data_IF_349959545642
#
_entry.id   IF_349959545642
#
_cell.length_a   1.000
_cell.length_b   1.000
_cell.length_c   1.000
_cell.angle_alpha   90.00
_cell.angle_beta   90.00
_cell.angle_gamma   90.00
#
_symmetry.space_group_name_H-M   'P 1'
#
loop_
_entity.id
_entity.type
_entity.pdbx_description
1 polymer ?
#
# COMPACT_ATOMS: atom_id res chain seq x y z
N UNK A 1 22.12 -8.73 -15.52
CA UNK A 1 21.73 -7.77 -14.92
C UNK A 1 21.35 -8.10 -13.59
N UNK A 2 22.19 -7.90 -12.10
CA UNK A 2 21.86 -7.98 -10.56
C UNK A 2 20.85 -6.64 -10.15
N UNK A 3 19.23 -6.68 -9.57
CA UNK A 3 18.99 -6.18 -8.91
C UNK A 3 18.84 -6.33 -7.98
N UNK A 4 18.56 -6.04 -6.70
CA UNK A 4 18.47 -6.10 -5.00
C UNK A 4 17.54 -4.85 -4.66
N UNK A 5 16.72 -5.92 -3.97
CA UNK A 5 15.38 -5.20 -3.25
C UNK A 5 15.71 -5.33 -2.27
N UNK A 6 15.88 -4.04 -1.57
CA UNK A 6 16.03 -3.98 -0.30
C UNK A 6 14.09 -3.29 1.34
N UNK A 7 13.96 -4.33 1.66
CA UNK A 7 12.70 -3.19 2.14
C UNK A 7 12.77 -4.38 3.81
N UNK A 8 11.95 -3.35 4.58
CA UNK A 8 11.96 -2.85 6.31
C UNK A 8 10.00 -4.10 6.25
N UNK A 9 9.56 -4.36 4.97
CA UNK A 9 8.14 -4.96 5.16
C UNK A 9 8.41 -6.60 5.22
N UNK A 10 7.52 -7.43 5.17
CA UNK A 10 7.65 -8.81 4.88
C UNK A 10 6.96 -8.90 3.16
N UNK A 11 8.06 -9.20 2.63
CA UNK A 11 7.63 -8.88 0.91
C UNK A 11 6.41 -9.99 0.84
N UNK A 12 6.32 -11.00 1.29
CA UNK A 12 5.32 -11.63 1.14
C UNK A 12 3.82 -11.27 0.88
N UNK A 13 3.49 -10.26 1.95
CA UNK A 13 2.87 -9.48 2.41
C UNK A 13 2.40 -8.43 1.59
N UNK A 14 3.87 -8.03 1.21
CA UNK A 14 3.48 -6.61 0.27
C UNK A 14 3.58 -6.88 -0.85
N UNK A 15 1.59 -6.35 -1.54
CA UNK A 15 1.51 -6.70 -3.39
C UNK A 15 2.22 -5.47 -3.99
N UNK A 16 2.84 -4.54 -3.51
CA UNK A 16 3.60 -3.69 -4.54
C UNK A 16 4.94 -4.66 -4.92
N UNK A 17 5.41 -4.72 -4.13
CA UNK A 17 6.99 -5.33 -3.96
C UNK A 17 6.71 -6.80 -4.72
N UNK A 18 5.75 -7.55 -4.30
CA UNK A 18 5.46 -8.41 -5.23
C UNK A 18 5.28 -8.43 -6.44
N UNK A 19 4.30 -7.62 -6.77
CA UNK A 19 4.44 -7.22 -8.60
C UNK A 19 5.16 -6.11 -9.22
N UNK A 20 6.68 -5.64 -8.36
CA UNK A 20 7.38 -5.06 -9.15
C UNK A 20 8.62 -6.94 -9.68
N UNK A 21 8.53 -7.53 -8.32
CA UNK A 21 9.10 -8.60 -8.58
C UNK A 21 9.00 -9.44 -9.59
N UNK A 22 7.82 -9.56 -9.98
CA UNK A 22 7.39 -10.51 -10.78
C UNK A 22 7.45 -9.72 -12.47
N UNK A 23 7.14 -8.31 -12.34
CA UNK A 23 6.97 -7.79 -13.78
C UNK A 23 8.77 -7.84 -14.17
N UNK A 24 9.86 -7.63 -13.28
CA UNK A 24 11.00 -7.65 -13.35
C UNK A 24 11.30 -9.19 -13.71
N UNK A 25 10.80 -9.98 -13.51
CA UNK A 25 11.47 -11.88 -13.79
C UNK A 25 11.00 -11.80 -15.18
N UNK A 26 9.79 -11.53 -15.17
CA UNK A 26 9.71 -11.82 -17.12
C UNK A 26 10.75 -11.55 -17.88
N UNK A 27 11.62 -10.48 -17.20
CA UNK A 27 13.05 -10.18 -18.17
C UNK A 27 14.30 -11.74 -17.76
N UNK A 28 14.13 -12.19 -18.59
CA UNK A 28 15.17 -13.41 -18.12
C UNK A 28 17.15 -13.08 -18.02
N UNK A 29 17.58 -12.12 -18.76
CA UNK A 29 18.12 -11.52 -18.34
C UNK A 29 18.59 -10.63 -17.13
N UNK A 30 17.79 -11.02 -15.97
CA UNK A 30 18.09 -9.89 -14.81
C UNK A 30 17.73 -10.94 -13.61
N UNK A 31 18.92 -10.97 -12.75
CA UNK A 31 18.65 -11.66 -11.58
C UNK A 31 18.11 -10.79 -10.07
N UNK A 32 17.42 -11.55 -9.84
CA UNK A 32 16.57 -10.32 -8.57
C UNK A 32 17.16 -11.10 -7.08
N UNK A 33 17.64 -10.60 -6.42
CA UNK A 33 17.51 -10.86 -4.83
C UNK A 33 17.00 -9.51 -4.28
N UNK A 34 15.93 -10.37 -3.21
CA UNK A 34 15.29 -9.21 -2.64
C UNK A 34 15.08 -9.88 -1.51
N UNK A 35 15.69 -8.93 -0.03
CA UNK A 35 15.75 -8.86 1.14
C UNK A 35 14.51 -7.97 2.12
N UNK A 36 13.76 -9.06 3.32
CA UNK A 36 12.70 -8.39 3.75
C UNK A 36 12.92 -8.60 5.10
N UNK A 37 11.51 -8.40 5.36
CA UNK A 37 11.74 -8.65 7.58
C UNK A 37 10.63 -10.02 7.28
N UNK A 38 10.72 -11.37 8.06
CA UNK A 38 9.87 -12.37 8.30
C UNK A 38 8.50 -12.04 9.72
N UNK A 39 7.73 -11.13 9.24
CA UNK A 39 6.31 -10.60 10.15
C UNK A 39 5.65 -11.93 10.54
N UNK A 40 5.20 -12.77 9.76
CA UNK A 40 4.29 -14.00 10.34
C UNK A 40 5.18 -15.36 10.96
N UNK A 41 4.32 -15.79 12.31
CA UNK A 41 5.11 -17.30 12.23
C UNK A 41 4.38 -18.46 11.91
N UNK A 42 3.33 -18.29 11.06
CA UNK A 42 2.65 -19.05 10.57
C UNK A 42 3.45 -19.40 9.03
N UNK A 43 3.92 -20.60 8.95
CA UNK A 43 4.71 -21.35 7.75
C UNK A 43 3.63 -20.80 6.51
N UNK A 44 3.40 -19.65 5.92
CA UNK A 44 3.08 -19.67 4.42
C UNK A 44 4.38 -19.57 3.58
N UNK A 45 4.34 -20.78 2.97
CA UNK A 45 4.82 -20.88 1.88
C UNK A 45 5.03 -19.39 0.94
N UNK A 46 6.04 -19.18 0.69
CA UNK A 46 6.45 -18.36 -0.24
C UNK A 46 6.03 -18.36 -1.46
N UNK A 47 5.56 -17.26 -1.89
CA UNK A 47 4.93 -17.33 -3.40
C UNK A 47 6.42 -17.63 -4.31
N UNK A 48 6.61 -18.59 -4.94
CA UNK A 48 7.60 -19.18 -5.89
C UNK A 48 7.58 -18.21 -6.93
N UNK A 49 8.40 -16.88 -7.35
CA UNK A 49 8.81 -16.25 -7.86
C UNK A 49 9.63 -16.83 -9.21
N UNK A 50 10.11 -17.33 -10.41
CA UNK A 50 10.37 -17.61 -11.58
C UNK A 50 11.55 -17.10 -11.16
N UNK A 51 13.18 -17.30 -11.60
CA UNK A 51 14.48 -16.51 -11.21
C UNK A 51 14.87 -15.53 -10.17
N UNK A 52 14.00 -15.05 -9.12
CA UNK A 52 13.79 -14.46 -7.75
C UNK A 52 14.31 -15.45 -6.63
N UNK A 53 15.42 -14.81 -6.06
CA UNK A 53 15.43 -15.12 -4.77
C UNK A 53 15.20 -14.02 -3.63
N UNK A 54 14.01 -14.56 -2.56
CA UNK A 54 13.62 -14.17 -1.65
C UNK A 54 14.55 -14.32 -0.31
N UNK A 55 14.64 -13.68 0.36
CA UNK A 55 15.36 -14.20 1.82
C UNK A 55 14.45 -13.36 2.78
N UNK A 56 13.73 -13.88 3.92
CA UNK A 56 13.06 -13.47 4.88
C UNK A 56 13.81 -13.35 6.22
N UNK A 57 14.36 -12.14 6.93
CA UNK A 57 15.04 -12.05 8.36
C UNK A 57 14.21 -11.88 9.10
N UNK A 58 14.56 -12.89 9.45
CA UNK A 58 13.84 -13.53 11.48
C UNK A 58 14.48 -12.33 12.15
N UNK A 59 14.02 -11.37 12.95
CA UNK A 59 14.57 -10.45 13.72
C UNK A 59 14.42 -11.15 15.39
N UNK A 60 15.23 -11.14 15.99
CA UNK A 60 15.58 -11.68 17.22
C UNK A 60 15.29 -10.40 18.16
N UNK A 61 15.55 -9.39 17.97
CA UNK A 61 15.31 -8.30 18.81
C UNK A 61 13.77 -8.14 18.82
N UNK A 62 12.96 -8.76 18.11
CA UNK A 62 11.60 -8.43 18.39
C UNK A 62 10.80 -9.29 19.57
N UNK A 63 11.60 -10.26 20.06
CA UNK A 63 11.56 -11.60 21.32
C UNK A 63 11.26 -10.40 22.57
N UNK A 64 11.92 -9.61 22.24
CA UNK A 64 12.33 -8.92 23.87
C UNK A 64 11.73 -8.15 24.14
N UNK A 65 10.48 -8.53 24.99
CA UNK A 65 9.21 -7.82 24.96
C UNK A 65 8.98 -6.83 26.45
N UNK A 66 10.69 -7.13 27.25
CA UNK A 66 10.98 -6.37 28.55
C UNK A 66 11.43 -4.88 28.18
N UNK A 67 11.96 -5.00 26.96
CA UNK A 67 12.59 -3.84 26.52
C UNK A 67 11.69 -2.07 25.88
N UNK A 68 11.83 -1.19 26.78
CA UNK A 68 10.64 -0.04 25.92
C UNK A 68 10.57 0.11 24.48
N UNK A 69 9.38 0.23 23.91
CA UNK A 69 9.38 -0.18 22.70
C UNK A 69 10.24 0.57 21.60
N UNK A 70 10.51 2.09 22.33
CA UNK A 70 11.65 3.01 21.26
C UNK A 70 13.30 2.23 21.44
N UNK A 71 13.44 1.12 22.17
CA UNK A 71 14.79 0.97 22.49
C UNK A 71 14.61 -0.81 21.51
N UNK A 72 13.55 -1.33 21.80
CA UNK A 72 13.46 -2.53 20.95
C UNK A 72 13.31 -2.40 19.55
N UNK A 73 12.55 -0.91 19.19
CA UNK A 73 12.75 -0.82 17.82
C UNK A 73 14.09 -0.03 16.99
N UNK A 74 14.62 0.56 17.72
CA UNK A 74 16.25 1.07 17.79
C UNK A 74 17.34 -0.50 17.20
N UNK A 75 16.80 -1.64 18.24
CA UNK A 75 17.45 -2.79 18.00
C UNK A 75 17.23 -3.16 17.09
N UNK A 76 16.15 -3.55 16.55
CA UNK A 76 15.59 -4.14 15.45
C UNK A 76 15.81 -3.27 14.15
N UNK A 77 15.96 -2.42 14.03
CA UNK A 77 16.52 -1.44 13.02
C UNK A 77 17.91 -1.92 12.83
N UNK A 78 18.69 -1.85 14.00
CA UNK A 78 20.44 -2.13 13.66
C UNK A 78 20.31 -3.87 13.31
N UNK A 79 19.56 -4.98 14.12
CA UNK A 79 19.77 -6.03 13.81
C UNK A 79 19.28 -6.36 12.18
N UNK A 80 18.43 -5.92 11.59
CA UNK A 80 17.98 -5.70 10.79
C UNK A 80 19.47 -5.51 9.00
N UNK A 81 19.82 -4.30 9.63
CA UNK A 81 20.70 -3.42 8.68
C UNK A 81 21.78 -4.67 8.84
N UNK A 82 22.36 -4.97 9.89
CA UNK A 82 23.36 -5.89 10.24
C UNK A 82 23.44 -7.35 9.31
N UNK A 83 22.16 -7.69 9.56
CA UNK A 83 21.86 -9.32 8.53
C UNK A 83 21.67 -8.52 7.05
N UNK A 84 21.02 -7.88 6.72
CA UNK A 84 21.24 -7.49 5.69
C UNK A 84 22.31 -7.11 4.77
N UNK A 85 23.19 -6.83 5.15
CA UNK A 85 24.82 -6.39 4.60
C UNK A 85 25.06 -7.60 3.82
N UNK A 86 25.44 -8.27 4.38
CA UNK A 86 25.68 -9.27 4.54
C UNK A 86 25.14 -10.41 3.06
N UNK A 87 24.02 -10.22 3.04
CA UNK A 87 23.27 -10.61 1.57
C UNK A 87 23.28 -9.66 0.48
N UNK A 88 23.45 -8.43 0.55
CA UNK A 88 23.65 -7.38 0.02
C UNK A 88 24.82 -7.50 -1.00
N UNK A 89 25.99 -7.60 -0.28
CA UNK A 89 27.19 -7.53 -0.51
C UNK A 89 26.89 -8.95 -1.78
N UNK A 90 27.07 -9.94 -0.94
CA UNK A 90 27.10 -11.51 -2.04
C UNK A 90 25.93 -11.12 -2.82
N UNK A 91 24.79 -10.60 -3.05
CA UNK A 91 24.25 -10.70 -4.48
C UNK A 91 24.78 -10.00 -5.51
N UNK A 92 26.11 -8.87 -5.29
CA UNK A 92 26.53 -8.27 -6.30
C UNK A 92 26.34 -7.41 -7.25
N UNK A 93 24.99 -6.47 -6.67
CA UNK A 93 24.05 -5.67 -7.67
C UNK A 93 24.95 -4.65 -8.15
N UNK A 94 23.80 -4.94 -9.58
CA UNK A 94 24.82 -3.41 -10.56
C UNK A 94 23.35 -2.88 -10.35
N UNK A 95 22.15 -2.57 -9.75
CA UNK A 95 21.10 -1.68 -9.16
C UNK A 95 20.62 -2.55 -7.81
N UNK A 96 20.53 -1.27 -7.29
CA UNK A 96 19.68 -1.29 -5.75
C UNK A 96 18.25 -0.75 -5.51
N UNK A 97 17.29 -1.51 -5.70
CA UNK A 97 16.23 -1.00 -5.62
C UNK A 97 16.02 -0.69 -3.51
N UNK A 98 15.25 0.39 -3.45
CA UNK A 98 15.17 0.57 -1.80
C UNK A 98 13.61 1.03 -1.77
N UNK A 99 12.85 0.17 -0.86
CA UNK A 99 11.67 0.59 -0.66
C UNK A 99 11.43 1.07 0.53
N UNK A 100 10.71 1.81 0.78
CA UNK A 100 10.52 3.37 1.85
C UNK A 100 12.27 3.77 2.58
N UNK A 101 12.56 4.39 3.40
CA UNK A 101 13.32 5.64 3.61
C UNK A 101 14.27 4.78 4.81
N UNK A 102 13.37 3.49 5.23
CA UNK A 102 14.39 2.70 6.38
C UNK A 102 15.66 2.25 6.09
N UNK A 103 15.45 1.88 4.50
CA UNK A 103 16.48 0.49 3.94
C UNK A 103 17.41 1.37 3.13
N UNK A 104 17.40 2.44 3.28
CA UNK A 104 17.57 3.89 2.29
C UNK A 104 19.26 3.93 3.08
N UNK A 105 19.64 3.94 3.82
CA UNK A 105 21.17 3.85 4.86
C UNK A 105 21.93 3.10 3.89
N UNK A 106 21.62 2.09 4.01
CA UNK A 106 21.73 0.25 3.80
C UNK A 106 22.32 0.56 2.27
N UNK A 107 21.13 0.84 1.41
CA UNK A 107 21.35 1.08 -0.18
C UNK A 107 22.26 1.70 -0.51
N UNK A 108 22.66 3.22 0.32
CA UNK A 108 23.31 3.74 0.00
C UNK A 108 25.10 3.26 0.24
N UNK A 109 24.89 2.69 1.62
CA UNK A 109 26.47 1.96 1.90
C UNK A 109 26.50 0.87 1.18
N UNK A 110 25.69 -0.05 0.48
CA UNK A 110 25.99 -1.01 -0.57
C UNK A 110 26.62 -0.24 -2.01
N UNK A 111 26.00 0.81 -2.19
CA UNK A 111 26.11 1.83 -3.42
C UNK A 111 27.75 1.95 -3.00
N UNK A 112 27.93 2.52 -2.32
CA UNK A 112 29.82 3.12 -1.88
C UNK A 112 30.59 1.90 -2.07
N UNK A 113 30.20 1.11 -1.96
CA UNK A 113 31.44 -0.19 -2.00
C UNK A 113 30.97 -1.22 -3.24
N UNK A 114 29.82 -1.24 -4.15
CA UNK A 114 29.77 -1.89 -5.75
C UNK A 114 29.77 -1.22 -6.22
N UNK A 115 29.58 0.40 -6.53
CA UNK A 115 29.44 1.33 -7.70
C UNK A 115 27.97 1.02 -8.53
N UNK A 116 26.92 0.43 -7.38
CA UNK A 116 26.06 -0.03 -8.22
C UNK A 116 24.81 1.29 -8.41
N UNK A 117 23.87 1.28 -9.17
CA UNK A 117 23.10 2.40 -9.28
C UNK A 117 22.07 1.82 -7.94
N UNK A 118 21.39 3.57 -7.43
CA UNK A 118 20.29 2.98 -6.43
C UNK A 118 18.93 4.05 -7.37
N UNK A 119 18.38 3.19 -6.61
CA UNK A 119 16.10 3.59 -6.94
C UNK A 119 15.97 3.76 -5.57
N UNK A 120 15.13 4.93 -5.43
CA UNK A 120 14.93 4.90 -4.11
C UNK A 120 13.06 5.08 -4.38
N UNK A 121 12.29 3.85 -3.86
CA UNK A 121 11.05 3.65 -4.04
C UNK A 121 10.18 4.18 -3.11
N UNK A 122 9.61 5.75 -2.78
CA UNK A 122 9.15 5.98 -1.86
C UNK A 122 7.52 6.12 -2.61
N UNK A 123 7.00 4.78 -1.55
CA UNK A 123 5.72 4.09 -1.32
C UNK A 123 4.70 5.12 -0.86
N UNK A 124 5.22 6.32 -0.06
CA UNK A 124 4.25 7.13 0.45
C UNK A 124 5.62 8.78 0.51
N UNK A 125 4.74 9.33 0.57
CA UNK A 125 5.56 10.70 1.05
C UNK A 125 5.77 10.29 2.86
N UNK A 126 7.21 9.64 2.64
CA UNK A 126 7.68 9.63 3.79
C UNK A 126 7.80 10.10 5.15
N UNK A 127 8.35 11.24 4.68
CA UNK A 127 8.34 12.25 6.29
C UNK A 127 7.12 12.88 6.81
N UNK A 128 5.84 12.78 6.02
CA UNK A 128 4.85 13.00 6.11
C UNK A 128 3.44 12.23 5.74
N UNK A 129 3.98 10.97 6.20
CA UNK A 129 2.90 9.78 6.69
C UNK A 129 1.76 9.95 7.86
N UNK A 130 0.95 9.99 7.55
CA UNK A 130 -0.27 10.18 8.93
C UNK A 130 0.57 8.55 10.21
N UNK A 131 0.06 9.03 11.25
CA UNK A 131 0.58 8.47 12.32
C UNK A 131 1.92 8.67 12.69
N UNK A 132 2.94 9.58 11.99
CA UNK A 132 4.09 9.54 11.38
C UNK A 132 3.95 11.02 13.11
N UNK A 133 5.10 10.64 14.16
CA UNK A 133 5.22 11.92 15.05
C UNK A 133 6.10 13.08 14.37
N UNK A 134 5.60 14.17 14.92
CA UNK A 134 7.25 15.41 14.07
C UNK A 134 7.90 15.61 13.79
N UNK A 135 8.49 14.85 15.09
CA UNK A 135 9.81 14.45 15.12
C UNK A 135 10.53 13.61 14.13
N UNK A 136 10.03 11.74 14.27
CA UNK A 136 10.26 11.45 13.37
C UNK A 136 10.40 11.73 11.75
N UNK A 137 8.91 12.41 11.86
CA UNK A 137 8.95 13.22 10.28
C UNK A 137 10.16 14.15 10.17
N UNK A 138 10.70 14.52 10.93
CA UNK A 138 11.30 15.85 10.52
C UNK A 138 13.01 14.81 9.89
N UNK A 139 12.79 13.78 10.95
CA UNK A 139 14.40 12.93 11.06
C UNK A 139 14.58 12.06 9.74
N UNK A 140 12.97 11.88 9.26
CA UNK A 140 13.02 10.94 8.03
C UNK A 140 12.96 11.85 6.73
N UNK A 141 13.04 13.16 6.41
CA UNK A 141 13.16 14.30 5.87
C UNK A 141 14.57 15.07 5.96
N UNK A 142 15.38 14.58 7.16
CA UNK A 142 16.95 15.08 7.06
C UNK A 142 17.29 14.08 6.53
N UNK A 143 17.15 12.64 6.95
CA UNK A 143 17.98 11.35 6.06
C UNK A 143 17.46 11.32 4.60
N UNK A 144 16.45 11.80 4.25
CA UNK A 144 16.27 11.57 2.23
C UNK A 144 16.99 12.80 2.25
N UNK A 145 17.40 14.07 2.69
CA UNK A 145 17.99 15.47 1.71
C UNK A 145 19.31 14.95 2.18
N UNK A 146 19.93 14.24 3.59
CA UNK A 146 21.56 13.78 3.26
C UNK A 146 21.86 12.82 2.39
N UNK A 147 21.04 11.96 2.46
CA UNK A 147 21.29 10.71 0.92
C UNK A 147 20.91 10.91 -0.28
N UNK A 148 19.84 11.92 -0.25
CA UNK A 148 19.51 12.42 -1.60
C UNK A 148 20.86 12.37 -3.11
N UNK A 149 21.77 12.70 -2.95
CA UNK A 149 23.06 13.03 -3.65
C UNK A 149 23.46 11.51 -4.18
N UNK A 150 23.16 10.92 -3.58
CA UNK A 150 23.38 9.12 -3.65
C UNK A 150 22.67 8.37 -4.10
N UNK A 151 21.18 9.03 -4.40
CA UNK A 151 20.28 8.04 -5.02
C UNK A 151 20.16 8.77 -6.92
N UNK A 152 20.18 7.77 -7.49
CA UNK A 152 20.51 8.13 -9.02
C UNK A 152 18.84 8.46 -9.59
N UNK A 153 17.66 7.58 -9.14
CA UNK A 153 16.58 7.95 -9.76
C UNK A 153 15.84 7.81 -8.45
N UNK A 154 14.50 8.18 -8.62
CA UNK A 154 13.67 8.20 -7.27
C UNK A 154 12.23 7.41 -7.90
N UNK A 155 11.27 6.67 -7.72
CA UNK A 155 10.37 6.13 -8.32
C UNK A 155 8.87 6.64 -6.73
N UNK A 156 8.20 7.53 -7.06
CA UNK A 156 6.76 8.08 -6.66
C UNK A 156 5.51 7.15 -6.74
N UNK A 157 4.46 7.32 -6.19
CA UNK A 157 2.99 6.93 -6.20
C UNK A 157 2.14 7.60 -6.93
N UNK A 158 2.31 9.28 -6.74
CA UNK A 158 1.89 10.40 -7.36
C UNK A 158 2.36 11.42 -8.00
N UNK A 159 1.80 11.95 -8.97
CA UNK A 159 2.19 13.39 -9.41
C UNK A 159 2.86 14.75 -8.76
N UNK A 160 2.00 14.27 -8.05
CA UNK A 160 2.38 15.43 -6.31
C UNK A 160 3.19 15.21 -5.70
N UNK A 161 3.83 13.95 -5.24
CA UNK A 161 4.64 13.70 -4.36
C UNK A 161 5.86 13.54 -4.98
N UNK A 162 6.12 13.50 -6.26
CA UNK A 162 6.88 13.70 -7.03
C UNK A 162 7.10 14.97 -7.61
N UNK A 163 6.43 15.78 -7.50
CA UNK A 163 6.42 17.67 -7.22
C UNK A 163 7.44 18.31 -6.14
N UNK A 164 6.78 17.19 -5.00
CA UNK A 164 6.91 17.76 -3.51
C UNK A 164 8.62 17.15 -3.46
N UNK A 165 8.85 16.37 -3.56
CA UNK A 165 10.52 15.75 -3.91
C UNK A 165 11.12 16.74 -4.48
N UNK A 166 10.70 17.48 -5.55
CA UNK A 166 11.52 17.73 -6.65
C UNK A 166 11.81 19.37 -6.01
N UNK A 167 10.62 19.72 -5.24
CA UNK A 167 10.92 21.07 -4.63
C UNK A 167 11.18 21.61 -2.89
N UNK A 168 10.91 20.25 -2.46
CA UNK A 168 11.72 20.31 -1.06
C UNK A 168 12.69 19.57 -1.20
N UNK A 169 13.85 18.56 -2.02
CA UNK A 169 14.44 18.29 -1.75
C UNK A 169 15.63 18.26 -2.54
N UNK A 170 15.61 18.32 -4.07
CA UNK A 170 15.96 18.83 -4.96
C UNK A 170 15.73 17.99 -6.15
N UNK A 171 15.92 18.27 -7.52
CA UNK A 171 15.45 17.69 -9.04
C UNK A 171 16.34 16.76 -8.70
N UNK A 172 15.48 15.28 -9.34
CA UNK A 172 15.96 14.15 -9.43
C UNK A 172 15.30 13.25 -10.45
N UNK A 173 15.73 12.35 -11.34
CA UNK A 173 14.78 11.49 -12.41
C UNK A 173 14.25 10.81 -11.99
N UNK A 174 12.80 10.93 -12.07
CA UNK A 174 11.47 10.53 -11.10
C UNK A 174 10.69 9.75 -12.45
N UNK A 175 10.36 8.70 -11.86
CA UNK A 175 9.14 8.14 -12.75
C UNK A 175 7.90 7.66 -11.60
N UNK A 176 6.78 7.71 -11.98
CA UNK A 176 5.81 7.50 -11.85
C UNK A 176 4.63 6.36 -11.55
N UNK A 177 5.12 5.28 -10.61
CA UNK A 177 4.44 4.18 -10.90
C UNK A 177 3.64 3.87 -9.85
N UNK A 178 1.97 4.19 -10.04
CA UNK A 178 0.83 3.95 -9.46
C UNK A 178 0.54 2.69 -9.25
N UNK A 179 0.18 2.67 -7.71
CA UNK A 179 -0.09 1.17 -6.86
C UNK A 179 -1.10 0.87 -7.58
N UNK A 180 -1.71 0.14 -8.65
CA UNK A 180 -3.02 -0.79 -8.76
C UNK A 180 -2.80 -2.23 -8.72
N UNK A 181 -4.20 -2.63 -8.91
CA UNK A 181 -3.74 -3.97 -8.22
C UNK A 181 -3.47 -5.05 -10.21
N UNK A 182 -3.28 -5.56 -9.97
CA UNK A 182 -3.28 -6.61 -11.61
C UNK A 182 -4.28 -6.99 -11.62
N UNK A 183 -4.95 -6.95 -12.61
CA UNK A 183 -6.19 -8.25 -13.15
C UNK A 183 -5.50 -9.58 -13.59
N UNK A 184 -5.43 -10.51 -13.06
CA UNK A 184 -5.29 -11.90 -13.56
C UNK A 184 -6.31 -12.42 -14.38
N UNK A 185 -5.53 -12.66 -16.16
CA UNK A 185 -6.90 -13.02 -16.32
C UNK A 185 -7.69 -14.48 -15.75
N UNK A 186 -7.20 -15.27 -14.88
CA UNK A 186 -8.45 -15.95 -14.31
C UNK A 186 -9.25 -15.05 -12.96
N UNK A 187 -9.29 -13.91 -13.14
CA UNK A 187 -9.79 -13.31 -12.36
C UNK A 187 -11.49 -12.78 -12.84
N UNK A 188 -11.34 -13.32 -14.04
CA UNK A 188 -12.82 -13.35 -14.92
C UNK A 188 -13.58 -14.29 -14.64
N UNK A 189 -12.90 -15.48 -14.02
CA UNK A 189 -13.61 -17.14 -13.89
C UNK A 189 -14.64 -16.61 -12.39
N UNK A 190 -13.99 -15.57 -11.71
CA UNK A 190 -15.17 -15.76 -10.23
C UNK A 190 -16.03 -15.27 -10.57
N UNK A 191 -17.14 -16.41 -10.57
CA UNK A 191 -18.78 -16.43 -10.67
C UNK A 191 -18.89 -14.58 -10.48
N UNK A 192 -19.16 -13.35 -11.88
CA UNK A 192 -19.86 -12.77 -11.76
C UNK A 192 -21.23 -12.31 -11.42
N UNK A 193 -21.00 -12.39 -9.97
CA UNK A 193 -22.82 -13.18 -8.81
C UNK A 193 -22.68 -11.32 -8.97
N UNK A 194 -23.42 -10.55 -9.93
CA UNK A 194 -23.55 -9.31 -9.32
C UNK A 194 -24.91 -9.16 -7.95
N UNK A 195 -25.32 -10.02 -7.60
CA UNK A 195 -26.14 -10.29 -7.13
C UNK A 195 -25.28 -11.00 -5.18
N UNK A 196 -24.09 -10.95 -5.29
CA UNK A 196 -23.49 -11.16 -4.24
C UNK A 196 -23.49 -10.63 -3.22
N UNK A 197 -23.62 -9.01 -2.72
CA UNK A 197 -23.72 -8.69 -1.40
C UNK A 197 -25.52 -8.45 -0.99
N UNK A 198 -26.01 -8.31 -2.27
CA UNK A 198 -27.94 -8.08 -2.35
C UNK A 198 -28.21 -9.64 -1.48
N UNK A 199 -27.50 -10.79 -2.33
CA UNK A 199 -27.94 -12.46 -1.38
C UNK A 199 -27.26 -12.24 0.11
N UNK A 200 -25.83 -11.96 0.22
CA UNK A 200 -25.25 -12.26 1.49
C UNK A 200 -26.02 -11.47 2.57
N UNK A 201 -26.47 -9.82 2.20
CA UNK A 201 -27.08 -8.95 3.58
C UNK A 201 -28.41 -8.84 3.09
N UNK A 202 -29.30 -9.69 2.38
CA UNK A 202 -30.73 -9.44 2.03
C UNK A 202 -31.40 -7.93 1.82
N UNK A 203 -30.59 -7.21 0.64
CA UNK A 203 -30.67 -5.67 -0.05
C UNK A 203 -31.56 -6.02 -0.65
N UNK A 204 -32.75 -5.45 -0.70
CA UNK A 204 -33.56 -5.19 -2.14
C UNK A 204 -33.29 -5.24 -3.28
N UNK A 205 -33.53 -5.69 -4.60
CA UNK A 205 -33.06 -4.66 -6.00
C UNK A 205 -33.14 -3.48 -6.38
N UNK A 206 -34.39 -2.91 -5.57
CA UNK A 206 -34.20 -1.39 -6.01
C UNK A 206 -33.17 -0.67 -5.34
N UNK A 207 -33.11 -1.40 -4.20
CA UNK A 207 -31.77 -0.81 -3.26
C UNK A 207 -30.58 0.06 -4.09
N UNK A 208 -29.56 0.65 -3.57
CA UNK A 208 -28.30 1.05 -4.01
C UNK A 208 -27.35 0.63 -3.02
N UNK A 209 -26.20 0.13 -3.79
CA UNK A 209 -25.21 -0.30 -2.81
C UNK A 209 -24.02 0.58 -3.12
N UNK A 210 -23.75 0.83 -1.61
CA UNK A 210 -22.28 1.61 -1.52
C UNK A 210 -21.28 1.35 -1.15
N UNK A 211 -19.74 0.73 -1.82
CA UNK A 211 -18.95 -0.01 -1.32
C UNK A 211 -17.69 0.87 -0.88
N UNK A 212 -17.32 0.59 0.06
CA UNK A 212 -16.27 0.95 1.08
C UNK A 212 -15.16 -0.24 0.96
N UNK A 213 -13.74 -0.33 0.25
CA UNK A 213 -12.76 -1.17 0.58
C UNK A 213 -11.43 -0.80 1.03
N UNK A 214 -10.70 -1.40 2.12
CA UNK A 214 -9.82 -1.23 2.53
C UNK A 214 -9.57 -1.05 4.31
N UNK A 215 -8.38 -0.52 5.00
CA UNK A 215 -8.37 -0.46 6.16
C UNK A 215 -9.49 -0.02 6.99
N UNK A 216 -10.29 -0.34 7.81
CA UNK A 216 -10.68 0.42 8.42
C UNK A 216 -10.40 1.34 9.71
N UNK A 217 -9.99 2.39 9.89
CA UNK A 217 -8.97 3.19 10.53
C UNK A 217 -9.52 4.67 10.54
N UNK A 218 -9.06 4.90 11.63
CA UNK A 218 -8.80 6.74 11.42
C UNK A 218 -8.37 7.19 10.07
N UNK A 219 -8.44 8.27 9.86
CA UNK A 219 -8.23 9.23 8.57
C UNK A 219 -8.67 8.50 7.47
N UNK A 220 -10.09 7.71 6.92
CA UNK A 220 -10.54 7.09 6.18
C UNK A 220 -11.74 7.29 5.47
N UNK A 221 -12.04 8.49 6.38
CA UNK A 221 -13.79 9.25 6.13
C UNK A 221 -14.26 7.84 6.61
N UNK A 222 -14.92 6.65 7.22
CA UNK A 222 -15.60 5.79 7.55
C UNK A 222 -16.48 6.66 8.75
N UNK A 223 -16.10 7.55 9.93
CA UNK A 223 -17.17 8.43 10.20
C UNK A 223 -18.07 9.24 9.52
N UNK A 224 -17.83 9.78 8.51
CA UNK A 224 -17.90 10.65 7.68
C UNK A 224 -19.36 9.87 6.75
N UNK A 225 -18.81 8.75 6.21
CA UNK A 225 -19.67 7.58 5.60
C UNK A 225 -21.03 7.15 6.92
N UNK A 226 -20.49 7.14 7.97
CA UNK A 226 -21.81 6.84 9.25
C UNK A 226 -22.30 7.45 8.97
N UNK A 227 -21.94 8.50 9.32
CA UNK A 227 -22.88 9.72 9.80
C UNK A 227 -24.04 10.17 8.55
N UNK A 228 -23.25 10.10 7.13
CA UNK A 228 -24.04 10.10 6.04
C UNK A 228 -25.63 8.94 6.11
N UNK A 229 -25.22 7.76 6.13
CA UNK A 229 -26.02 6.61 5.76
C UNK A 229 -26.84 6.77 7.00
N UNK A 230 -26.60 6.87 8.50
CA UNK A 230 -27.58 6.95 9.27
C UNK A 230 -28.76 8.25 9.04
N UNK A 231 -28.58 8.99 8.03
CA UNK A 231 -29.76 9.86 7.60
C UNK A 231 -30.40 9.65 6.37
N UNK A 232 -29.77 8.74 5.88
CA UNK A 232 -29.97 8.62 4.34
C UNK A 232 -31.35 7.36 4.92
N UNK A 233 -32.33 7.01 3.74
CA UNK A 233 -33.50 5.82 3.79
C UNK A 233 -32.85 4.40 3.31
N UNK A 234 -33.40 3.55 3.76
CA UNK A 234 -33.57 2.24 3.24
C UNK A 234 -33.32 1.84 1.91
N UNK A 235 -33.50 2.96 0.64
CA UNK A 235 -33.44 2.73 -0.49
C UNK A 235 -31.32 2.59 -1.07
N UNK A 236 -30.81 2.94 0.18
CA UNK A 236 -29.31 3.12 -0.17
C UNK A 236 -28.84 2.11 1.04
N UNK A 237 -28.13 1.42 1.33
CA UNK A 237 -26.91 0.85 1.76
C UNK A 237 -25.75 0.86 1.69
N UNK A 238 -24.82 0.59 2.44
CA UNK A 238 -23.72 0.88 2.72
C UNK A 238 -22.88 -0.31 3.35
N UNK A 239 -22.01 -0.74 2.77
CA UNK A 239 -20.93 -1.90 2.71
C UNK A 239 -19.75 -1.79 3.09
N UNK A 240 -19.06 -1.58 4.24
CA UNK A 240 -17.56 -2.22 4.81
C UNK A 240 -17.11 -3.37 4.54
N UNK A 241 -16.28 -3.70 3.40
CA UNK A 241 -15.17 -4.27 2.90
C UNK A 241 -13.33 -4.28 3.65
N UNK A 242 -13.23 -4.92 4.51
CA UNK A 242 -11.80 -4.57 5.15
C UNK A 242 -12.18 -5.39 6.23
N UNK A 243 -10.84 -4.78 6.78
CA UNK A 243 -9.88 -5.02 8.45
C UNK A 243 -9.27 -3.80 8.98
N UNK A 244 -9.40 -3.91 10.17
CA UNK A 244 -8.72 -2.98 11.17
C UNK A 244 -9.48 -2.40 12.54
N UNK A 245 -9.00 -1.45 13.09
CA UNK A 245 -8.99 -1.02 14.64
C UNK A 245 -11.09 -0.88 14.49
N UNK A 246 -11.61 -0.19 13.11
CA UNK A 246 -12.90 0.16 13.89
C UNK A 246 -13.69 -1.36 13.24
N UNK A 247 -13.09 -2.19 12.82
CA UNK A 247 -14.26 -3.37 12.52
C UNK A 247 -15.17 -3.46 13.48
N UNK A 248 -14.66 -3.78 14.90
CA UNK A 248 -15.63 -4.17 15.95
C UNK A 248 -16.73 -3.22 16.02
N UNK A 249 -16.56 -2.16 16.40
CA UNK A 249 -17.16 -0.77 16.33
C UNK A 249 -18.38 -0.75 14.81
N UNK A 250 -18.11 -1.32 13.61
CA UNK A 250 -18.51 -1.19 12.62
C UNK A 250 -19.31 -2.44 12.85
N UNK A 251 -19.60 -3.52 13.22
CA UNK A 251 -20.24 -4.37 13.63
C UNK A 251 -21.23 -4.34 14.18
N UNK A 252 -20.83 -3.82 15.53
CA UNK A 252 -22.32 -3.44 16.88
C UNK A 252 -22.97 -2.46 15.69
N UNK A 253 -22.21 -1.06 15.18
CA UNK A 253 -23.16 -0.46 14.77
C UNK A 253 -23.96 -0.77 13.33
N UNK A 254 -23.85 -2.14 12.73
CA UNK A 254 -24.83 -2.74 11.70
C UNK A 254 -25.78 -3.64 12.29
N UNK A 255 -25.85 -3.83 13.60
CA UNK A 255 -26.96 -4.56 14.24
C UNK A 255 -28.02 -3.58 14.83
N UNK A 256 -27.79 -1.55 14.51
CA UNK A 256 -28.57 -0.65 14.99
C UNK A 256 -29.43 -0.34 13.56
N UNK A 257 -28.96 -0.42 12.73
CA UNK A 257 -28.82 0.41 11.42
C UNK A 257 -28.81 -0.89 10.01
N UNK A 258 -30.22 -0.98 10.09
CA UNK A 258 -30.59 -1.62 8.75
C UNK A 258 -29.58 -1.32 7.19
N UNK A 259 -29.11 -0.77 6.86
CA UNK A 259 -28.70 -0.26 5.59
C UNK A 259 -27.10 -0.23 6.06
N UNK A 260 -26.56 -0.67 7.40
CA UNK A 260 -25.04 -0.43 7.34
C UNK A 260 -24.55 -1.74 7.57
N UNK A 261 -23.61 -2.23 6.40
CA UNK A 261 -22.91 -3.44 6.76
C UNK A 261 -21.62 -3.86 6.88
N UNK A 262 -21.08 -4.73 7.29
CA UNK A 262 -19.80 -5.22 7.72
C UNK A 262 -19.37 -6.38 6.98
N UNK A 263 -18.29 -6.41 6.06
CA UNK A 263 -17.62 -7.67 5.26
C UNK A 263 -16.32 -7.77 5.65
N UNK A 264 -15.99 -9.19 5.71
CA UNK A 264 -14.57 -9.24 5.74
C UNK A 264 -13.32 -9.42 4.55
N UNK A 265 -12.55 -8.67 5.16
CA UNK A 265 -11.04 -8.82 4.19
C UNK A 265 -11.24 -9.88 3.50
N UNK A 266 -10.99 -9.80 2.04
CA UNK A 266 -11.26 -10.76 0.98
C UNK A 266 -9.94 -10.95 0.25
N UNK A 267 -9.36 -12.28 -0.24
CA UNK A 267 -8.11 -12.30 -0.87
C UNK A 267 -7.65 -11.28 -1.97
N UNK A 268 -6.92 -10.38 -2.37
CA UNK A 268 -6.68 -9.34 -2.91
C UNK A 268 -7.04 -9.28 -4.59
N UNK A 269 -7.08 -10.87 -4.87
CA UNK A 269 -7.47 -11.17 -6.00
C UNK A 269 -8.99 -11.29 -6.08
N UNK A 270 -9.67 -11.31 -4.74
CA UNK A 270 -11.15 -11.04 -4.88
C UNK A 270 -12.18 -10.22 -5.25
N UNK A 271 -11.52 -9.49 -4.42
CA UNK A 271 -11.83 -7.51 -3.83
C UNK A 271 -12.73 -7.28 -5.62
N UNK A 272 -12.32 -7.22 -6.93
CA UNK A 272 -12.38 -6.68 -8.13
C UNK A 272 -13.62 -7.09 -8.76
N UNK A 273 -13.67 -8.85 -8.27
CA UNK A 273 -15.04 -9.43 -8.74
C UNK A 273 -16.32 -8.97 -7.62
N UNK A 274 -15.60 -9.37 -6.19
CA UNK A 274 -16.56 -8.61 -5.14
C UNK A 274 -17.37 -7.65 -5.80
N UNK A 275 -16.35 -6.39 -5.34
CA UNK A 275 -16.55 -4.64 -5.90
C UNK A 275 -17.68 -4.83 -7.03
N UNK A 276 -17.73 -5.63 -7.93
CA UNK A 276 -18.68 -5.50 -9.37
C UNK A 276 -20.34 -5.96 -8.77
N UNK A 277 -20.48 -6.31 -6.91
CA UNK A 277 -21.74 -6.37 -7.12
C UNK A 277 -22.50 -5.14 -6.22
N UNK A 278 -21.40 -4.17 -5.89
CA UNK A 278 -21.97 -2.86 -5.91
C UNK A 278 -22.43 -1.80 -6.97
N UNK A 279 -23.15 -0.81 -6.42
CA UNK A 279 -23.42 0.47 -7.53
C UNK A 279 -22.28 1.59 -7.78
N UNK A 280 -21.81 1.52 -6.27
CA UNK A 280 -20.82 2.91 -5.87
C UNK A 280 -19.14 2.63 -5.31
N UNK A 281 -18.84 2.81 -5.85
CA UNK A 281 -17.56 2.66 -4.87
C UNK A 281 -16.87 4.06 -4.11
N UNK A 282 -16.66 3.91 -2.65
CA UNK A 282 -16.35 4.63 -2.22
C UNK A 282 -14.91 5.43 -1.42
N UNK A 283 -14.13 6.15 -2.04
CA UNK A 283 -13.28 6.31 -1.72
C UNK A 283 -12.65 7.89 -1.30
N UNK A 284 -13.47 7.87 0.12
CA UNK A 284 -13.48 8.69 0.98
C UNK A 284 -11.79 8.83 1.81
N UNK A 285 -10.42 9.90 1.60
CA UNK A 285 -9.52 9.92 2.12
C UNK A 285 -9.66 11.20 2.99
N UNK A 286 -9.63 11.35 4.66
CA UNK A 286 -9.32 13.08 5.24
C UNK A 286 -8.04 13.80 5.02
N UNK A 287 -8.09 14.85 4.92
CA UNK A 287 -6.48 15.38 4.98
C UNK A 287 -6.03 15.23 6.20
N UNK A 288 -5.28 14.35 6.40
CA UNK A 288 -4.79 14.33 8.08
C UNK A 288 -3.09 14.32 7.74
N UNK A 289 -3.05 13.92 6.77
CA UNK A 289 -1.11 14.47 6.84
C UNK A 289 -1.12 14.75 5.60
N UNK A 290 0.19 15.25 4.82
CA UNK A 290 0.48 15.44 3.44
C UNK A 290 0.45 14.36 2.51
N UNK A 291 1.06 13.14 3.67
CA UNK A 291 0.96 11.72 2.46
C UNK A 291 -0.39 11.53 2.01
N UNK A 292 -1.51 11.85 2.66
CA UNK A 292 -3.16 11.32 2.54
C UNK A 292 -3.63 12.50 1.50
N UNK A 293 -3.33 13.28 1.74
CA UNK A 293 -3.81 14.40 1.18
C UNK A 293 -3.08 14.39 -0.83
N UNK A 294 -2.09 14.02 -1.31
CA UNK A 294 -1.22 13.53 -2.11
C UNK A 294 -1.36 11.73 -2.58
N UNK A 295 -2.15 11.31 -1.89
CA UNK A 295 -2.17 10.02 -2.44
C UNK A 295 -2.87 9.51 -3.14
N UNK A 296 -2.69 8.28 -4.32
CA UNK A 296 -3.69 7.66 -4.70
C UNK A 296 -3.75 6.20 -4.25
N UNK A 297 -5.37 6.19 -3.87
CA UNK A 297 -4.89 4.44 -2.93
C UNK A 297 -5.68 3.58 -3.99
N UNK A 298 -5.36 2.25 -3.46
CA UNK A 298 -5.30 1.07 -4.68
C UNK A 298 -7.24 0.93 -4.70
N UNK A 299 -8.04 1.04 -3.83
CA UNK A 299 -9.47 1.21 -3.46
C UNK A 299 -10.10 1.87 -5.58
N UNK A 300 -9.44 3.02 -5.25
CA UNK A 300 -10.04 3.84 -6.62
C UNK A 300 -9.59 3.32 -7.92
N UNK A 301 -8.85 2.35 -7.83
CA UNK A 301 -8.27 1.77 -9.43
C UNK A 301 -9.21 -0.02 -9.30
N UNK A 302 -9.14 -0.34 -8.24
CA UNK A 302 -10.60 -1.62 -7.83
C UNK A 302 -11.68 -1.39 -7.84
N UNK A 303 -12.36 -0.38 -7.84
CA UNK A 303 -13.29 0.50 -8.32
C UNK A 303 -13.35 0.39 -10.13
N UNK A 304 -12.44 0.99 -10.63
CA UNK A 304 -11.94 1.47 -11.51
C UNK A 304 -12.37 -0.42 -12.61
N UNK A 305 -11.65 -0.74 -11.88
CA UNK A 305 -11.83 -2.50 -12.62
C UNK A 305 -13.11 -3.04 -12.40
N UNK A 306 -13.62 -2.88 -11.37
CA UNK A 306 -14.97 -3.57 -11.20
C UNK A 306 -16.17 -2.97 -11.85
N UNK A 307 -15.36 -1.56 -12.51
CA UNK A 307 -16.74 -0.88 -13.83
C UNK A 307 -17.44 -0.24 -12.52
N UNK A 308 -17.47 0.02 -11.76
CA UNK A 308 -18.60 0.71 -10.90
C UNK A 308 -17.93 2.57 -10.59
N UNK A 309 -19.17 3.31 -10.77
CA UNK A 309 -18.58 4.83 -11.07
C UNK A 309 -18.15 5.09 -9.21
N UNK A 310 -16.68 5.78 -8.78
CA UNK A 310 -16.54 6.64 -7.67
C UNK A 310 -17.13 7.74 -7.01
N UNK A 311 -17.49 7.44 -5.46
CA UNK A 311 -17.43 8.96 -4.80
C UNK A 311 -15.84 9.28 -4.31
N UNK A 312 -15.55 10.59 -4.57
CA UNK A 312 -13.76 10.44 -3.84
C UNK A 312 -13.68 11.19 -3.42
N UNK A 313 -12.56 11.80 -2.27
CA UNK A 313 -12.25 12.77 -1.68
C UNK A 313 -11.64 14.10 -3.21
N UNK A 314 -12.07 15.09 -3.06
CA UNK A 314 -11.34 15.99 -4.14
C UNK A 314 -9.91 16.87 -4.04
N UNK A 315 -9.23 15.43 -3.98
CA UNK A 315 -7.58 15.72 -3.69
C UNK A 315 -6.56 15.69 -4.88
N UNK A 316 -6.07 16.64 -5.02
CA UNK A 316 -5.15 16.19 -6.39
C UNK A 316 -5.14 15.43 -7.40
N UNK A 317 -4.14 14.30 -6.71
CA UNK A 317 -4.16 13.40 -7.94
C UNK A 317 -5.44 12.81 -7.71
N UNK A 318 -5.87 12.06 -6.81
CA UNK A 318 -7.60 11.38 -6.69
C UNK A 318 -8.38 12.41 -8.12
N UNK A 319 -8.40 13.33 -7.57
CA UNK A 319 -9.78 14.39 -8.94
C UNK A 319 -8.67 14.11 -10.31
N UNK A 320 -7.06 14.21 -10.03
CA UNK A 320 -6.71 14.13 -11.89
C UNK A 320 -7.16 12.74 -12.22
N UNK A 321 -6.91 11.94 -11.67
CA UNK A 321 -7.44 10.31 -12.28
C UNK A 321 -8.82 10.39 -12.40
N UNK A 322 -9.84 10.22 -11.34
CA UNK A 322 -11.02 10.50 -11.52
C UNK A 322 -11.66 11.35 -12.88
N UNK A 323 -11.22 12.56 -12.81
CA UNK A 323 -11.75 13.09 -13.98
C UNK A 323 -10.98 12.91 -15.58
N UNK A 324 -9.94 12.68 -15.48
CA UNK A 324 -9.18 12.28 -17.11
C UNK A 324 -10.15 10.74 -17.13
N UNK A 325 -10.14 9.93 -16.41
CA UNK A 325 -11.19 8.65 -16.74
C UNK A 325 -12.32 8.76 -16.85
N UNK A 326 -13.06 9.79 -16.13
CA UNK A 326 -14.44 9.87 -16.31
C UNK A 326 -14.54 8.74 -15.29
N UNK A 327 -14.05 8.73 -14.05
CA UNK A 327 -14.61 7.42 -13.26
C UNK A 327 -15.71 7.64 -12.18
N UNK A 328 -15.94 8.95 -12.15
CA UNK A 328 -17.20 9.40 -11.26
C UNK A 328 -17.03 10.74 -10.64
N UNK A 329 -16.75 10.98 -9.59
CA UNK A 329 -17.00 12.51 -8.94
C UNK A 329 -16.47 12.34 -8.08
N UNK A 330 -15.62 13.98 -7.57
CA UNK A 330 -14.94 14.22 -6.46
C UNK A 330 -15.81 15.41 -5.94
#
# INVERSE_FOLDING_TARGET
MNVLHLTHTDINSDSRILKELESLSKNKKVRITALGVHMNEENKKYKKIEHVKIYSINLNSRKLIFLPAFIKHSLSVIELTLKMIFNSFKAKPSIIHCHDTLVLPLGVLVKLFTGSKLIYDAHELESNRNGLSNTLGKMTFFVEKLLWRFIDKIIVVSPSISDWYQKNIGIKSTEIIMNSPILSENNFDIKNDKLYFRNKFNIPDSSKIFLYIGILSEGRGIDLLIEAFKKIDLSSHLIFLGYGEFKNRLVELSKEHDNIHVHDAVPHNEVVSIAKSADVGLCFIQNVSLSDYYCLPNKLFEYAFAEIPVLASKFPDISMVVEKYNLGKC
#
